data_IF_938943446843
#
_entry.id   IF_938943446843
#
_cell.length_a   1.000
_cell.length_b   1.000
_cell.length_c   1.000
_cell.angle_alpha   90.00
_cell.angle_beta   90.00
_cell.angle_gamma   90.00
#
_symmetry.space_group_name_H-M   'P 1'
#
loop_
_entity.id
_entity.type
_entity.pdbx_description
1 polymer ?
#
# COMPACT_ATOMS: atom_id res chain seq x y z
N UNK A 1 51.24 -1.32 14.41
CA UNK A 1 50.75 -2.50 15.07
C UNK A 1 49.60 -1.86 15.86
N UNK A 2 49.50 -0.76 16.63
CA UNK A 2 48.26 -0.10 17.27
C UNK A 2 47.00 -0.15 16.13
N UNK A 3 47.37 0.84 15.15
CA UNK A 3 46.34 1.29 14.34
C UNK A 3 46.12 0.17 13.41
N UNK A 4 46.64 -0.68 13.54
CA UNK A 4 46.16 -2.12 12.75
C UNK A 4 45.58 -3.31 13.33
N UNK A 5 46.24 -3.17 15.24
CA UNK A 5 45.01 -3.92 15.69
C UNK A 5 43.41 -3.33 15.79
N UNK A 6 43.71 -2.07 15.79
CA UNK A 6 41.98 -1.06 16.13
C UNK A 6 41.17 -1.11 14.65
N UNK A 7 41.82 -1.59 13.47
CA UNK A 7 41.13 -1.59 12.20
C UNK A 7 41.00 -2.94 12.05
N UNK A 8 41.58 -4.15 12.82
CA UNK A 8 41.07 -5.07 12.71
C UNK A 8 40.34 -5.64 13.48
N UNK A 9 40.06 -4.82 14.83
CA UNK A 9 38.89 -5.01 16.09
C UNK A 9 37.75 -4.12 15.55
N UNK A 10 38.27 -3.13 14.71
CA UNK A 10 36.29 -2.49 13.95
C UNK A 10 36.15 -3.58 13.03
N UNK A 11 36.79 -3.69 12.05
CA UNK A 11 36.44 -4.28 11.04
C UNK A 11 35.77 -5.80 11.68
N UNK A 12 36.52 -6.26 12.69
CA UNK A 12 35.72 -7.60 13.55
C UNK A 12 34.56 -7.72 13.72
N UNK A 13 34.20 -6.16 14.41
CA UNK A 13 32.79 -5.54 14.93
C UNK A 13 32.30 -4.93 13.84
N UNK A 14 32.22 -4.60 12.98
CA UNK A 14 31.65 -4.52 11.68
C UNK A 14 30.87 -5.47 10.73
N UNK A 15 31.88 -6.73 11.05
CA UNK A 15 31.27 -8.11 10.47
C UNK A 15 30.26 -8.85 11.25
N UNK A 16 30.42 -8.90 13.06
CA UNK A 16 29.33 -9.33 13.58
C UNK A 16 27.69 -8.23 13.49
N UNK A 17 27.87 -7.11 13.78
CA UNK A 17 26.78 -5.95 13.65
C UNK A 17 25.98 -6.49 11.85
N UNK A 18 27.19 -6.90 10.92
CA UNK A 18 26.22 -7.57 9.40
C UNK A 18 25.80 -8.39 9.66
N UNK A 19 26.36 -9.26 10.42
CA UNK A 19 25.65 -10.54 9.96
C UNK A 19 24.31 -10.39 11.19
N UNK A 20 24.70 -9.56 12.48
CA UNK A 20 23.47 -9.43 13.09
C UNK A 20 21.82 -8.96 12.15
N UNK A 21 22.48 -8.29 11.74
CA UNK A 21 21.67 -7.23 10.65
C UNK A 21 20.78 -8.02 9.65
N UNK A 22 21.77 -8.65 8.65
CA UNK A 22 21.57 -9.73 7.89
C UNK A 22 20.04 -10.68 8.61
N UNK A 23 20.58 -11.48 9.47
CA UNK A 23 19.82 -12.40 10.23
C UNK A 23 17.90 -11.37 10.50
N UNK A 24 18.15 -10.92 11.35
CA UNK A 24 17.03 -9.97 11.63
C UNK A 24 16.72 -9.19 10.50
N UNK A 25 17.02 -8.94 9.32
CA UNK A 25 15.97 -8.51 8.09
C UNK A 25 14.89 -8.84 7.84
N UNK A 26 14.75 -10.11 7.84
CA UNK A 26 13.46 -10.49 6.88
C UNK A 26 12.26 -10.48 8.25
N UNK A 27 12.86 -10.20 9.10
CA UNK A 27 11.76 -9.67 10.56
C UNK A 27 10.73 -8.62 10.11
N UNK A 28 11.52 -7.70 9.53
CA UNK A 28 10.93 -6.94 8.51
C UNK A 28 9.78 -6.96 7.80
N UNK A 29 9.58 -8.11 6.79
CA UNK A 29 8.89 -8.68 6.04
C UNK A 29 7.81 -9.50 6.92
N UNK A 30 7.79 -10.68 8.09
CA UNK A 30 7.23 -11.61 8.60
C UNK A 30 8.05 -12.22 9.45
N UNK A 31 7.85 -11.32 10.91
CA UNK A 31 8.79 -11.05 12.22
C UNK A 31 7.86 -12.66 12.45
N UNK A 32 6.99 -13.18 12.30
CA UNK A 32 6.60 -14.32 13.42
C UNK A 32 7.09 -16.00 12.08
N UNK A 33 7.32 -15.97 10.99
CA UNK A 33 7.74 -16.95 10.08
C UNK A 33 9.21 -16.58 10.34
N UNK A 34 10.17 -15.69 10.13
CA UNK A 34 11.49 -15.28 10.44
C UNK A 34 12.01 -16.46 11.96
N UNK A 35 11.25 -15.70 12.92
CA UNK A 35 11.55 -15.93 14.13
C UNK A 35 11.81 -17.58 14.57
N UNK A 36 10.49 -18.02 13.90
CA UNK A 36 10.14 -19.22 13.95
C UNK A 36 11.28 -20.09 13.05
N UNK A 37 11.64 -19.87 11.70
CA UNK A 37 12.68 -19.96 11.66
C UNK A 37 14.53 -20.33 11.77
N UNK A 38 14.32 -18.86 12.28
CA UNK A 38 15.84 -18.50 13.18
C UNK A 38 15.88 -19.33 14.58
N UNK A 39 14.85 -19.50 14.76
CA UNK A 39 14.52 -20.78 16.00
C UNK A 39 14.75 -21.61 16.35
N UNK A 40 14.04 -22.17 15.23
CA UNK A 40 14.16 -23.85 14.64
C UNK A 40 15.98 -24.26 14.68
N UNK A 41 16.22 -23.14 13.82
CA UNK A 41 17.77 -23.43 12.87
C UNK A 41 18.78 -23.30 14.03
N UNK A 42 18.25 -22.51 15.06
CA UNK A 42 19.39 -22.38 16.35
C UNK A 42 19.18 -23.63 16.94
N UNK A 43 17.84 -24.02 17.29
CA UNK A 43 17.76 -25.02 18.34
C UNK A 43 18.36 -26.83 17.59
N UNK A 44 18.61 -26.56 16.02
CA UNK A 44 19.12 -27.67 15.34
C UNK A 44 20.55 -27.57 15.35
N UNK A 45 21.20 -26.47 15.65
CA UNK A 45 22.02 -25.97 15.96
C UNK A 45 22.86 -25.85 13.74
N UNK A 46 22.13 -25.40 13.26
CA UNK A 46 21.83 -25.14 11.71
C UNK A 46 22.31 -23.28 12.04
N UNK A 47 23.32 -22.60 11.01
CA UNK A 47 23.64 -21.70 11.11
C UNK A 47 24.85 -20.36 11.51
N UNK A 48 24.89 -19.66 11.13
CA UNK A 48 25.96 -18.55 11.53
C UNK A 48 26.46 -18.68 13.02
N UNK A 49 27.62 -18.31 13.64
CA UNK A 49 27.76 -18.19 14.89
C UNK A 49 26.67 -17.64 16.24
N UNK A 50 26.52 -16.49 15.54
CA UNK A 50 25.20 -15.62 16.06
C UNK A 50 23.97 -15.65 16.30
N UNK A 51 23.40 -16.96 15.31
CA UNK A 51 22.23 -17.81 15.07
C UNK A 51 22.47 -18.25 16.78
N UNK A 52 23.70 -19.34 16.70
CA UNK A 52 23.93 -20.29 18.00
C UNK A 52 23.60 -19.60 19.36
N UNK A 53 24.26 -18.05 19.46
CA UNK A 53 24.46 -17.73 20.72
C UNK A 53 23.69 -16.88 21.27
N UNK A 54 22.58 -16.62 20.11
CA UNK A 54 21.69 -15.59 20.98
C UNK A 54 20.58 -16.77 21.66
N UNK A 55 20.52 -15.86 23.02
CA UNK A 55 20.06 -16.46 24.11
C UNK A 55 18.07 -16.27 23.90
N UNK A 56 17.97 -15.41 23.20
CA UNK A 56 16.35 -15.48 22.90
C UNK A 56 16.26 -16.27 22.06
N UNK A 57 17.24 -16.71 20.90
CA UNK A 57 16.88 -17.63 19.61
C UNK A 57 16.42 -19.28 20.29
N UNK A 58 17.90 -19.51 21.16
CA UNK A 58 18.17 -21.08 21.36
C UNK A 58 17.06 -20.87 23.01
N UNK A 59 15.95 -21.21 22.36
CA UNK A 59 15.00 -21.09 23.31
C UNK A 59 13.64 -22.32 23.04
N UNK A 60 13.23 -23.06 23.53
CA UNK A 60 12.12 -23.74 22.83
C UNK A 60 10.98 -22.97 23.01
N UNK A 61 11.11 -22.43 24.15
CA UNK A 61 9.59 -21.52 24.14
C UNK A 61 9.46 -20.68 23.21
N UNK A 62 10.62 -19.74 22.81
CA UNK A 62 10.45 -18.98 21.60
C UNK A 62 10.23 -19.36 20.58
N UNK A 63 10.84 -20.68 20.28
CA UNK A 63 9.99 -21.99 19.21
C UNK A 63 8.65 -22.35 19.07
N UNK A 64 8.45 -23.07 19.89
CA UNK A 64 6.57 -22.61 20.53
C UNK A 64 5.81 -21.52 20.21
N UNK A 65 6.10 -20.65 20.76
CA UNK A 65 5.41 -19.88 20.96
C UNK A 65 5.57 -19.14 19.21
N UNK A 66 6.51 -18.95 18.56
CA UNK A 66 6.59 -18.42 17.25
C UNK A 66 5.67 -19.72 16.25
N UNK A 67 6.00 -20.42 15.99
CA UNK A 67 5.31 -22.11 16.03
C UNK A 67 3.66 -21.49 15.84
N UNK A 68 2.84 -21.07 16.70
CA UNK A 68 1.70 -20.73 17.21
C UNK A 68 0.94 -19.78 17.09
N UNK A 69 1.77 -18.77 16.57
CA UNK A 69 1.69 -17.10 15.80
C UNK A 69 2.00 -17.62 14.48
N UNK A 70 2.85 -18.39 14.03
CA UNK A 70 2.77 -18.50 12.19
C UNK A 70 1.43 -19.52 12.28
N UNK A 71 1.12 -20.26 12.61
CA UNK A 71 0.20 -20.89 12.80
C UNK A 71 -1.49 -20.19 12.70
N UNK A 72 -1.76 -19.75 13.82
CA UNK A 72 -2.82 -18.41 14.19
C UNK A 72 -3.05 -17.72 13.04
N UNK A 73 -2.05 -16.89 12.38
CA UNK A 73 -1.56 -16.22 11.35
C UNK A 73 -1.70 -16.30 10.07
N UNK A 74 -1.62 -17.85 9.75
CA UNK A 74 -2.23 -18.26 8.12
C UNK A 74 -2.67 -18.88 7.81
N UNK A 75 -3.47 -19.81 9.40
CA UNK A 75 -4.85 -20.66 9.06
C UNK A 75 -6.27 -19.66 8.99
N UNK A 76 -6.33 -18.37 9.63
CA UNK A 76 -8.15 -17.64 9.10
C UNK A 76 -7.54 -16.84 7.96
N UNK A 77 -6.89 -17.06 7.02
CA UNK A 77 -6.79 -16.69 5.83
C UNK A 77 -7.10 -17.89 4.66
N UNK A 78 -7.45 -19.00 5.30
CA UNK A 78 -7.30 -20.17 4.47
C UNK A 78 -9.49 -20.24 4.26
N UNK A 79 -10.13 -19.50 5.00
CA UNK A 79 -11.63 -19.43 4.72
C UNK A 79 -11.83 -17.86 4.68
N UNK A 80 -12.93 -18.07 3.81
CA UNK A 80 -14.03 -16.69 3.64
C UNK A 80 -14.45 -16.12 4.86
N UNK A 81 -14.74 -16.83 5.96
CA UNK A 81 -15.83 -16.25 7.36
C UNK A 81 -14.82 -15.78 7.71
N UNK A 82 -13.09 -16.51 7.93
CA UNK A 82 -12.33 -15.81 9.06
C UNK A 82 -11.78 -14.63 8.29
N UNK A 83 -11.82 -13.86 7.61
CA UNK A 83 -11.48 -12.69 7.10
C UNK A 83 -11.14 -11.54 7.98
N UNK A 84 -12.29 -11.57 8.73
CA UNK A 84 -11.80 -10.44 9.74
C UNK A 84 -11.01 -10.60 10.88
N UNK A 85 -10.45 -11.96 10.86
CA UNK A 85 -9.51 -12.58 12.20
C UNK A 85 -8.13 -12.47 11.34
N UNK A 86 -8.03 -12.83 10.05
CA UNK A 86 -6.54 -12.53 9.27
C UNK A 86 -6.41 -11.25 8.98
N UNK A 87 -7.28 -10.24 9.34
CA UNK A 87 -6.65 -8.62 9.07
C UNK A 87 -6.58 -8.46 10.30
N UNK A 88 -7.56 -8.80 11.61
CA UNK A 88 -6.42 -8.57 12.88
C UNK A 88 -5.32 -9.00 12.78
N UNK A 89 -5.13 -10.26 12.70
CA UNK A 89 -4.00 -11.26 13.05
C UNK A 89 -2.57 -10.75 12.20
N UNK A 90 -2.91 -10.66 10.82
CA UNK A 90 -2.23 -9.06 10.27
C UNK A 90 -1.36 -8.10 10.60
N UNK A 91 -2.29 -7.54 11.16
CA UNK A 91 -2.45 -5.91 11.92
C UNK A 91 -1.64 -6.80 13.19
N UNK A 92 -1.49 -7.43 14.02
CA UNK A 92 -0.69 -8.23 15.29
C UNK A 92 0.94 -8.40 14.71
N UNK A 93 1.03 -8.85 13.56
CA UNK A 93 1.92 -8.83 12.98
C UNK A 93 2.89 -8.02 12.42
N UNK A 94 2.09 -6.89 11.86
CA UNK A 94 2.71 -5.87 11.61
C UNK A 94 3.36 -5.25 12.70
N UNK A 95 2.52 -5.01 13.66
CA UNK A 95 2.84 -4.27 15.07
C UNK A 95 3.93 -4.90 15.50
N UNK A 96 3.97 -6.16 15.93
CA UNK A 96 4.69 -7.14 16.58
C UNK A 96 6.35 -6.82 16.11
N UNK A 97 6.48 -6.29 14.73
CA UNK A 97 7.49 -6.77 13.81
C UNK A 97 8.99 -5.94 14.47
N UNK A 98 7.97 -4.40 15.27
CA UNK A 98 8.84 -3.40 15.65
C UNK A 98 9.55 -3.88 17.14
N UNK A 99 8.61 -4.92 17.83
CA UNK A 99 8.87 -5.00 19.48
C UNK A 99 9.96 -6.02 19.42
N UNK A 100 9.43 -7.29 18.66
CA UNK A 100 10.64 -8.44 18.22
C UNK A 100 11.98 -7.76 17.24
N UNK A 101 12.00 -6.96 16.63
CA UNK A 101 13.42 -6.46 16.39
C UNK A 101 14.12 -5.44 17.29
N UNK A 102 13.37 -4.80 17.97
CA UNK A 102 13.95 -4.04 18.99
C UNK A 102 14.43 -5.30 20.10
N UNK A 103 14.14 -6.42 20.69
CA UNK A 103 13.94 -6.91 21.64
C UNK A 103 15.31 -8.06 20.93
N UNK A 104 15.73 -8.24 19.68
CA UNK A 104 16.51 -9.25 19.49
C UNK A 104 17.59 -8.18 19.45
N UNK A 105 17.46 -7.39 19.12
CA UNK A 105 19.18 -6.22 19.07
C UNK A 105 19.06 -5.98 20.69
N UNK A 106 18.23 -5.74 21.46
CA UNK A 106 18.75 -5.69 22.87
C UNK A 106 19.02 -7.18 23.57
N UNK A 107 18.75 -8.27 23.21
CA UNK A 107 18.50 -9.22 24.07
C UNK A 107 20.05 -9.97 24.46
N UNK A 108 21.00 -9.38 23.33
CA UNK A 108 22.54 -9.62 23.71
C UNK A 108 23.28 -8.98 24.69
N UNK A 109 22.58 -7.58 24.69
CA UNK A 109 23.11 -7.20 25.93
C UNK A 109 22.83 -7.00 26.61
N UNK A 110 21.07 -7.29 26.82
CA UNK A 110 20.52 -7.63 28.35
C UNK A 110 21.00 -9.11 29.19
N UNK A 111 21.24 -9.90 28.37
CA UNK A 111 21.60 -11.26 29.08
C UNK A 111 22.81 -11.59 28.60
N UNK A 112 23.87 -10.84 28.08
CA UNK A 112 25.07 -11.36 27.94
C UNK A 112 26.16 -10.25 28.79
N UNK A 113 25.82 -9.77 30.03
CA UNK A 113 26.03 -8.35 31.05
C UNK A 113 27.67 -8.98 31.66
N UNK A 114 28.58 -9.79 31.00
CA UNK A 114 29.55 -10.52 32.08
C UNK A 114 30.88 -10.74 31.04
N UNK A 115 31.00 -9.96 30.40
CA UNK A 115 31.96 -9.89 29.85
C UNK A 115 32.71 -9.22 29.38
N UNK A 116 33.54 -8.39 29.60
CA UNK A 116 34.68 -7.80 29.30
C UNK A 116 34.84 -6.76 28.15
N UNK A 117 35.65 -5.34 28.77
CA UNK A 117 36.27 -4.95 28.05
C UNK A 117 36.08 -3.23 27.46
N UNK A 118 36.54 -2.29 28.44
CA UNK A 118 36.54 -0.66 27.25
C UNK A 118 35.80 -0.63 26.07
N UNK A 119 34.45 -0.41 26.34
CA UNK A 119 33.76 0.23 25.64
C UNK A 119 33.35 1.59 25.27
N UNK A 120 33.94 2.17 24.45
CA UNK A 120 33.30 3.77 24.64
C UNK A 120 31.81 3.91 24.94
N UNK A 121 31.68 4.51 26.10
CA UNK A 121 30.19 4.66 26.61
C UNK A 121 29.77 6.17 26.16
N UNK A 122 28.84 6.34 25.72
CA UNK A 122 27.99 8.07 25.20
C UNK A 122 26.95 7.90 26.53
N UNK A 123 27.11 8.70 27.51
CA UNK A 123 26.48 9.48 28.79
C UNK A 123 25.64 10.14 28.00
N UNK A 124 24.64 9.39 27.97
CA UNK A 124 23.11 10.48 27.54
C UNK A 124 22.63 10.35 28.72
N UNK A 125 23.02 11.38 29.91
CA UNK A 125 22.33 12.30 30.78
C UNK A 125 22.13 10.40 31.99
N UNK A 126 21.34 9.90 31.34
CA UNK A 126 20.21 9.03 32.68
C UNK A 126 21.04 7.79 32.09
N UNK A 127 21.54 7.95 31.25
CA UNK A 127 21.38 5.90 30.12
C UNK A 127 22.77 6.29 30.18
N UNK A 128 23.71 5.19 30.67
CA UNK A 128 25.19 5.19 29.41
C UNK A 128 25.24 3.75 28.20
N UNK A 129 25.19 4.71 27.52
CA UNK A 129 24.89 3.31 26.15
C UNK A 129 26.22 3.30 25.83
N UNK A 130 26.89 1.83 25.18
CA UNK A 130 27.90 2.04 24.61
C UNK A 130 27.82 2.26 22.87
N UNK A 131 28.75 3.22 22.71
CA UNK A 131 28.98 3.77 21.02
C UNK A 131 28.85 2.26 20.09
N UNK A 132 29.06 1.30 20.33
CA UNK A 132 28.64 -0.06 19.72
C UNK A 132 27.48 -0.08 19.26
N UNK A 133 26.19 0.03 20.67
CA UNK A 133 24.73 0.27 20.09
C UNK A 133 24.36 0.96 19.69
N UNK A 134 24.87 2.34 19.47
CA UNK A 134 24.59 3.64 18.94
C UNK A 134 24.86 3.49 17.24
N UNK A 135 26.19 3.09 17.32
CA UNK A 135 26.05 2.55 15.66
C UNK A 135 25.19 1.73 15.05
N UNK A 136 25.24 0.93 16.23
CA UNK A 136 24.03 -0.44 15.77
C UNK A 136 22.89 -0.41 15.20
N UNK A 137 22.00 0.87 16.11
CA UNK A 137 21.04 1.26 15.60
C UNK A 137 21.20 2.00 14.76
N UNK A 138 22.41 3.07 14.26
CA UNK A 138 22.44 3.98 13.72
C UNK A 138 22.29 3.23 12.05
N UNK A 139 22.74 2.10 11.71
CA UNK A 139 22.88 1.21 10.35
C UNK A 139 21.38 0.21 9.94
N UNK A 140 21.13 0.08 11.94
CA UNK A 140 19.76 -1.09 11.96
C UNK A 140 18.57 -0.38 11.37
N UNK A 141 18.35 1.25 11.12
CA UNK A 141 17.17 2.00 11.29
C UNK A 141 17.02 2.12 9.49
N UNK A 142 17.92 2.51 9.03
CA UNK A 142 17.85 2.72 7.30
C UNK A 142 17.97 1.34 6.72
N UNK A 143 18.43 0.08 7.01
CA UNK A 143 18.51 -1.42 6.77
C UNK A 143 17.05 -2.01 6.97
N UNK A 144 16.30 -1.41 8.52
CA UNK A 144 14.99 -2.34 8.28
C UNK A 144 13.95 -1.51 7.43
N UNK A 145 14.61 -0.15 7.47
CA UNK A 145 13.14 0.72 6.21
C UNK A 145 13.39 -0.08 5.01
N UNK A 146 14.17 -0.50 4.45
CA UNK A 146 14.77 -1.11 3.15
C UNK A 146 13.74 -2.41 3.08
N UNK A 147 14.10 -3.04 3.88
CA UNK A 147 13.29 -4.18 4.26
C UNK A 147 11.85 -4.13 3.53
N UNK A 148 11.71 -3.11 4.93
CA UNK A 148 9.96 -2.79 5.36
C UNK A 148 9.80 -2.09 3.89
N UNK A 149 10.43 -1.95 3.13
CA UNK A 149 9.63 -1.13 1.84
C UNK A 149 9.49 -2.17 0.91
N UNK A 150 9.92 -3.29 1.05
CA UNK A 150 10.14 -4.05 0.08
C UNK A 150 8.64 -5.03 0.47
N UNK A 151 8.09 -5.08 1.30
CA UNK A 151 6.90 -5.70 1.87
C UNK A 151 5.86 -4.75 1.50
N UNK A 152 5.65 -3.26 1.72
CA UNK A 152 5.26 -2.70 1.28
C UNK A 152 5.22 -2.35 0.10
N UNK A 153 5.80 -2.79 -0.96
CA UNK A 153 5.82 -3.24 -2.36
C UNK A 153 4.69 -4.21 -2.64
N UNK A 154 4.79 -5.25 -1.67
CA UNK A 154 3.68 -6.05 -1.56
C UNK A 154 2.39 -6.21 -1.60
N UNK A 155 2.00 -5.54 -0.48
CA UNK A 155 0.75 -4.71 0.30
C UNK A 155 0.27 -4.09 -0.37
N UNK A 156 0.69 -3.11 -1.56
CA UNK A 156 0.67 -2.30 -2.38
C UNK A 156 -0.32 -3.13 -3.71
N UNK A 157 0.84 -3.77 -3.85
CA UNK A 157 0.54 -5.08 -5.33
C UNK A 157 -1.06 -5.78 -4.39
N UNK A 158 -0.83 -6.18 -3.58
CA UNK A 158 -2.24 -6.78 -3.13
C UNK A 158 -3.41 -5.98 -2.93
N UNK A 159 -2.89 -4.92 -2.65
CA UNK A 159 -4.25 -3.40 -2.34
C UNK A 159 -4.92 -3.58 -3.94
N UNK A 160 -3.92 -3.13 -5.06
CA UNK A 160 -4.08 -2.35 -6.53
C UNK A 160 -5.10 -4.01 -6.85
N UNK A 161 -4.62 -4.89 -6.53
CA UNK A 161 -5.20 -6.34 -7.27
C UNK A 161 -6.44 -6.57 -7.01
N UNK A 162 -7.64 -6.36 -8.18
CA UNK A 162 -8.79 -6.58 -7.91
C UNK A 162 -9.47 -8.11 -8.13
N UNK A 163 -8.56 -9.09 -8.01
CA UNK A 163 -8.85 -10.32 -8.42
C UNK A 163 -8.36 -10.99 -6.94
N UNK A 164 -9.31 -11.86 -6.46
CA UNK A 164 -8.90 -12.58 -4.92
C UNK A 164 -7.70 -13.68 -5.30
N UNK A 165 -7.76 -13.59 -6.43
CA UNK A 165 -6.75 -15.26 -6.37
C UNK A 165 -5.23 -14.61 -6.58
N UNK A 166 -5.42 -13.16 -7.55
CA UNK A 166 -3.79 -12.44 -7.44
C UNK A 166 -3.22 -11.97 -6.02
N UNK A 167 -4.34 -12.04 -4.70
CA UNK A 167 -4.37 -11.18 -3.49
C UNK A 167 -3.28 -12.12 -3.10
N UNK A 168 -3.91 -13.55 -2.94
CA UNK A 168 -3.42 -14.81 -2.44
C UNK A 168 -2.43 -15.33 -3.01
N UNK A 169 -1.78 -14.84 -4.27
CA UNK A 169 -0.48 -15.01 -4.99
C UNK A 169 0.30 -14.09 -4.22
N UNK A 170 0.11 -13.30 -4.29
CA UNK A 170 0.97 -11.90 -4.27
C UNK A 170 1.25 -12.31 -2.61
N UNK A 171 0.04 -12.47 -1.76
CA UNK A 171 0.66 -12.80 -0.28
C UNK A 171 1.72 -13.90 0.18
N UNK A 172 1.05 -15.39 -0.86
CA UNK A 172 2.07 -16.26 -0.91
C UNK A 172 3.30 -16.20 -1.07
N UNK A 173 3.84 -15.20 -2.28
CA UNK A 173 4.58 -14.90 -2.55
C UNK A 173 5.66 -13.98 -2.10
N UNK A 174 5.11 -13.19 -0.86
CA UNK A 174 5.49 -12.60 -0.10
C UNK A 174 6.31 -13.01 1.08
N UNK A 175 5.23 -14.15 1.19
CA UNK A 175 5.83 -14.86 2.47
C UNK A 175 7.20 -15.96 2.01
N UNK A 176 6.87 -16.31 0.79
CA UNK A 176 8.06 -17.11 0.01
C UNK A 176 9.33 -16.34 -0.41
N UNK A 177 8.91 -14.85 -0.34
CA UNK A 177 10.10 -14.24 -0.61
C UNK A 177 10.76 -13.75 1.01
N UNK A 178 10.21 -14.06 1.98
CA UNK A 178 10.70 -14.32 3.25
C UNK A 178 11.07 -15.11 4.06
N UNK A 179 10.80 -16.05 3.30
CA UNK A 179 11.44 -17.63 3.32
C UNK A 179 12.68 -17.61 2.83
N UNK A 180 12.34 -17.30 1.06
CA UNK A 180 13.94 -17.33 1.22
C UNK A 180 14.85 -16.51 1.34
N UNK A 181 14.76 -15.44 1.26
CA UNK A 181 15.46 -14.48 1.89
C UNK A 181 16.44 -14.38 3.60
N UNK A 182 15.43 -15.50 4.62
CA UNK A 182 15.79 -15.77 5.65
C UNK A 182 16.78 -16.60 5.28
N UNK A 183 16.69 -18.22 4.20
CA UNK A 183 17.61 -18.98 3.77
C UNK A 183 19.00 -18.19 3.50
N UNK A 184 18.56 -17.57 2.73
CA UNK A 184 20.14 -16.67 2.03
C UNK A 184 20.34 -15.87 2.76
N UNK A 185 20.38 -15.23 4.42
CA UNK A 185 20.95 -14.61 4.87
C UNK A 185 21.53 -15.35 6.28
N UNK A 186 21.08 -16.64 6.64
CA UNK A 186 22.03 -17.67 7.21
C UNK A 186 23.08 -18.31 6.27
N UNK A 187 23.16 -18.24 5.39
CA UNK A 187 24.52 -18.94 4.79
C UNK A 187 24.85 -17.63 3.68
N UNK A 188 24.72 -16.56 3.47
CA UNK A 188 25.30 -15.53 2.74
C UNK A 188 24.61 -14.05 2.77
N UNK A 189 24.98 -13.87 4.40
CA UNK A 189 24.42 -12.82 4.76
C UNK A 189 24.59 -11.06 3.78
N UNK A 190 25.82 -10.91 3.21
CA UNK A 190 26.52 -10.14 2.26
C UNK A 190 25.09 -10.31 1.52
N UNK A 191 25.10 -11.21 0.85
CA UNK A 191 24.45 -11.43 -0.91
C UNK A 191 22.74 -10.82 -0.21
N UNK A 192 22.11 -11.39 0.69
CA UNK A 192 21.16 -11.40 1.14
C UNK A 192 20.50 -9.46 1.05
N UNK A 193 22.07 -8.34 1.55
CA UNK A 193 21.84 -7.40 1.79
C UNK A 193 21.60 -6.91 0.43
N UNK A 194 22.52 -7.29 -0.49
CA UNK A 194 22.61 -6.61 -1.91
C UNK A 194 21.24 -6.78 -2.86
N UNK A 195 20.80 -8.14 -2.53
CA UNK A 195 19.51 -8.61 -2.95
C UNK A 195 18.36 -7.62 -2.36
N UNK A 196 18.51 -7.68 -1.13
CA UNK A 196 17.44 -6.76 -0.52
C UNK A 196 17.40 -5.36 -1.01
N UNK A 197 18.71 -4.59 -1.59
CA UNK A 197 18.42 -3.68 -1.75
C UNK A 197 18.77 -3.35 -3.44
N UNK A 198 18.46 -4.54 -3.96
CA UNK A 198 17.60 -4.24 -5.32
C UNK A 198 16.39 -4.70 -5.63
N UNK A 199 16.01 -4.89 -4.62
CA UNK A 199 14.48 -5.45 -4.78
C UNK A 199 13.37 -4.05 -3.86
N UNK A 200 14.58 -3.03 -3.12
CA UNK A 200 14.14 -1.80 -2.68
C UNK A 200 14.26 -0.98 -3.87
N UNK A 201 15.00 -1.17 -4.71
CA UNK A 201 14.73 0.06 -6.18
C UNK A 201 13.86 -0.45 -6.94
N UNK A 202 13.76 -1.87 -6.88
CA UNK A 202 12.78 -1.60 -7.53
C UNK A 202 10.98 -1.70 -7.24
N UNK A 203 11.13 -1.69 -5.80
CA UNK A 203 10.23 -1.01 -5.02
C UNK A 203 9.65 0.34 -5.34
N UNK A 204 11.11 1.38 -5.07
CA UNK A 204 10.88 2.76 -5.44
C UNK A 204 10.36 2.85 -6.93
N UNK A 205 11.14 1.96 -7.73
CA UNK A 205 10.42 2.22 -9.31
C UNK A 205 8.73 2.36 -9.52
N UNK A 206 8.24 1.16 -8.72
CA UNK A 206 7.07 0.68 -8.88
C UNK A 206 5.86 1.63 -7.67
N UNK A 207 6.82 1.98 -6.93
CA UNK A 207 6.43 3.35 -6.01
C UNK A 207 5.19 4.16 -6.42
N UNK A 208 5.89 4.56 -7.62
CA UNK A 208 5.80 5.85 -8.70
C UNK A 208 4.41 5.46 -9.32
N UNK A 209 4.51 4.36 -9.82
CA UNK A 209 2.74 4.04 -10.01
C UNK A 209 1.84 3.91 -8.99
N UNK A 210 2.19 2.73 -8.06
CA UNK A 210 1.54 2.98 -7.08
C UNK A 210 0.71 3.99 -6.75
N UNK A 211 1.62 4.98 -6.35
CA UNK A 211 1.05 6.31 -6.00
C UNK A 211 -0.07 7.35 -6.68
N UNK A 212 0.44 6.93 -8.13
CA UNK A 212 -0.81 7.25 -8.98
C UNK A 212 -2.06 6.55 -8.61
N UNK A 213 -2.27 5.45 -8.56
CA UNK A 213 -3.18 4.52 -8.16
C UNK A 213 -4.20 4.95 -7.21
N UNK A 214 -3.19 5.09 -6.07
CA UNK A 214 -3.88 5.36 -4.95
C UNK A 214 -4.47 7.14 -4.71
N UNK A 215 -3.32 7.87 -5.58
CA UNK A 215 -4.24 9.25 -5.73
C UNK A 215 -5.88 9.32 -6.27
N UNK A 216 -5.33 8.32 -7.49
CA UNK A 216 -7.09 8.51 -8.25
C UNK A 216 -7.92 7.71 -7.28
N UNK A 217 -7.51 6.65 -6.59
CA UNK A 217 -9.08 5.74 -5.61
C UNK A 217 -8.97 6.96 -4.53
N UNK A 218 -8.43 7.39 -4.23
CA UNK A 218 -8.66 7.95 -3.00
C UNK A 218 -9.22 9.81 -3.70
N UNK A 219 -8.96 10.46 -4.82
CA UNK A 219 -9.94 11.58 -5.01
C UNK A 219 -11.43 10.72 -5.77
N UNK A 220 -11.67 9.65 -5.73
CA UNK A 220 -12.62 9.22 -6.53
C UNK A 220 -13.83 8.84 -5.49
N UNK A 221 -12.87 7.85 -4.73
CA UNK A 221 -13.85 6.75 -3.71
C UNK A 221 -13.50 7.45 -2.41
N UNK A 222 -12.81 8.02 -1.96
CA UNK A 222 -12.11 8.22 -0.63
C UNK A 222 -12.57 9.25 -0.22
N UNK A 223 -12.99 10.60 -0.84
CA UNK A 223 -12.80 11.76 -0.43
C UNK A 223 -14.19 11.90 -0.99
N UNK A 224 -15.22 11.46 -1.39
CA UNK A 224 -16.31 11.96 -1.20
C UNK A 224 -17.16 10.76 -0.38
N UNK A 225 -16.62 9.53 -0.11
CA UNK A 225 -16.72 9.01 1.18
C UNK A 225 -16.66 9.67 2.67
N UNK A 226 -15.30 10.02 2.71
CA UNK A 226 -15.20 11.19 4.04
C UNK A 226 -16.13 12.57 3.84
N UNK A 227 -16.49 13.08 2.49
CA UNK A 227 -17.29 14.44 2.53
C UNK A 227 -18.59 13.95 3.03
N UNK A 228 -19.39 12.64 2.96
CA UNK A 228 -20.49 12.09 3.09
C UNK A 228 -20.57 11.90 4.65
N UNK A 229 -19.51 11.64 5.35
CA UNK A 229 -19.66 11.60 6.84
C UNK A 229 -19.29 12.43 7.31
N UNK A 230 -18.14 13.73 7.04
CA UNK A 230 -17.67 14.61 7.72
C UNK A 230 -18.41 15.72 7.13
N UNK A 231 -19.04 15.78 6.73
CA UNK A 231 -19.46 17.12 5.91
C UNK A 231 -18.93 18.07 4.92
N UNK A 232 -17.63 17.61 5.21
CA UNK A 232 -16.75 18.71 3.88
C UNK A 232 -17.44 18.41 2.25
N UNK A 233 -17.62 20.19 1.83
CA UNK A 233 -18.02 19.76 0.62
C UNK A 233 -17.12 20.90 0.29
N UNK A 234 -16.55 20.85 -1.28
CA UNK A 234 -15.45 21.35 -1.68
C UNK A 234 -16.57 22.54 -2.33
N UNK A 235 -15.79 23.99 -2.87
CA UNK A 235 -16.30 25.32 -3.41
C UNK A 235 -15.92 25.40 -4.59
N UNK A 236 -17.23 25.70 -5.16
CA UNK A 236 -16.66 26.31 -6.40
C UNK A 236 -15.29 27.11 -7.44
N UNK A 237 -14.98 27.36 -6.67
CA UNK A 237 -13.56 28.29 -6.22
C UNK A 237 -12.72 27.71 -5.26
N UNK A 238 -12.27 26.76 -5.78
CA UNK A 238 -11.69 25.62 -4.57
C UNK A 238 -10.32 26.74 -3.91
N UNK A 239 -10.58 26.76 -2.82
CA UNK A 239 -9.46 27.64 -2.23
C UNK A 239 -8.23 26.95 -1.64
N UNK A 240 -7.98 25.85 -2.50
CA UNK A 240 -6.83 25.03 -2.57
C UNK A 240 -6.05 25.25 -4.15
N UNK A 241 -7.08 26.33 -5.03
CA UNK A 241 -6.20 26.64 -6.27
C UNK A 241 -4.66 26.51 -6.32
N UNK A 242 -3.86 26.02 -6.81
CA UNK A 242 -2.22 25.86 -6.70
C UNK A 242 -1.56 27.42 -6.96
N UNK A 243 -0.62 28.11 -5.89
CA UNK A 243 -0.19 29.47 -5.95
C UNK A 243 0.40 29.71 -7.39
N UNK A 244 0.66 28.98 -8.04
CA UNK A 244 0.80 29.24 -9.64
C UNK A 244 0.12 29.30 -10.33
N UNK A 245 -0.77 28.98 -10.41
CA UNK A 245 -2.23 29.08 -11.22
C UNK A 245 -3.15 30.52 -10.54
N UNK A 246 -2.90 31.17 -9.13
CA UNK A 246 -3.43 32.36 -8.47
C UNK A 246 -2.35 33.26 -9.24
N UNK A 247 -1.53 32.98 -9.25
CA UNK A 247 -0.41 34.12 -10.76
C UNK A 247 -0.80 34.37 -12.08
N UNK A 248 -1.36 33.21 -12.09
CA UNK A 248 -1.79 33.86 -13.75
C UNK A 248 -3.33 33.94 -14.17
N UNK A 249 -4.19 33.38 -13.17
CA UNK A 249 -5.38 33.73 -13.54
C UNK A 249 -5.81 34.73 -12.26
N UNK A 250 -6.15 36.06 -12.30
CA UNK A 250 -6.32 36.91 -11.10
C UNK A 250 -8.00 36.59 -11.09
N UNK A 251 -8.58 36.25 -11.45
CA UNK A 251 -10.42 35.91 -11.03
C UNK A 251 -11.11 34.84 -11.91
N UNK A 252 -10.59 33.47 -11.66
CA UNK A 252 -11.40 32.47 -11.96
C UNK A 252 -13.04 32.13 -11.42
N UNK A 253 -13.93 32.80 -12.44
CA UNK A 253 -15.38 32.35 -12.15
C UNK A 253 -15.69 30.76 -11.62
N UNK A 254 -15.12 30.23 -12.72
CA UNK A 254 -14.94 28.72 -12.14
C UNK A 254 -13.44 28.09 -11.82
N UNK A 255 -13.71 27.30 -10.72
CA UNK A 255 -11.90 26.59 -10.39
C UNK A 255 -12.40 25.43 -9.90
N UNK A 256 -12.42 24.33 -11.05
CA UNK A 256 -13.10 22.85 -10.46
C UNK A 256 -11.99 21.90 -10.50
N UNK A 257 -11.36 21.13 -9.90
CA UNK A 257 -10.34 20.37 -9.59
C UNK A 257 -11.41 18.96 -10.61
N UNK A 258 -10.46 18.51 -11.28
CA UNK A 258 -10.94 17.62 -12.57
C UNK A 258 -9.38 16.64 -12.32
N UNK A 259 -10.21 15.51 -13.40
CA UNK A 259 -9.01 14.55 -13.42
C UNK A 259 -9.33 13.88 -15.21
N UNK A 260 -8.41 14.32 -15.90
CA UNK A 260 -8.16 13.55 -17.10
C UNK A 260 -8.78 12.15 -17.25
N UNK A 261 -9.68 11.64 -17.72
CA UNK A 261 -10.13 10.78 -18.41
C UNK A 261 -9.10 9.96 -19.57
N UNK A 262 -8.83 10.28 -20.62
CA UNK A 262 -8.21 10.98 -21.95
C UNK A 262 -6.56 11.22 -21.57
N UNK A 263 -5.52 11.28 -22.86
CA UNK A 263 -5.02 12.51 -23.00
C UNK A 263 -5.73 13.45 -23.66
N UNK A 264 -5.66 14.54 -23.32
CA UNK A 264 -5.96 16.36 -24.01
C UNK A 264 -4.59 17.07 -24.36
N UNK A 265 -4.46 17.13 -25.15
CA UNK A 265 -3.09 17.56 -25.31
C UNK A 265 -1.84 16.98 -25.13
N UNK A 266 -1.26 18.05 -24.19
CA UNK A 266 -0.13 17.31 -23.61
C UNK A 266 -0.40 16.96 -21.88
N UNK A 267 -1.62 16.35 -21.92
CA UNK A 267 -2.16 16.29 -20.24
C UNK A 267 -2.04 14.29 -20.72
N UNK A 268 -1.74 13.84 -20.09
CA UNK A 268 -2.08 12.29 -19.98
C UNK A 268 -3.40 12.06 -19.25
N UNK A 269 -3.54 10.74 -19.52
CA UNK A 269 -4.77 10.46 -18.66
C UNK A 269 -4.63 10.10 -17.33
N UNK A 270 -5.48 10.04 -16.50
CA UNK A 270 -5.57 9.91 -15.27
C UNK A 270 -4.70 10.76 -14.48
N UNK A 271 -4.68 11.97 -14.93
CA UNK A 271 -3.70 13.25 -14.47
C UNK A 271 -4.52 14.46 -13.88
N UNK A 272 -4.53 14.67 -12.50
CA UNK A 272 -4.52 16.19 -12.05
C UNK A 272 -4.78 17.46 -12.87
N UNK A 273 -6.08 17.56 -13.44
CA UNK A 273 -5.97 18.97 -13.78
C UNK A 273 -7.10 20.14 -13.06
N UNK A 274 -7.18 21.16 -13.28
CA UNK A 274 -7.88 22.19 -12.99
C UNK A 274 -8.99 22.95 -14.51
N UNK A 275 -10.06 22.42 -14.26
CA UNK A 275 -11.12 23.38 -15.21
C UNK A 275 -11.03 24.76 -14.76
N UNK A 276 -10.84 25.39 -15.48
CA UNK A 276 -10.42 27.14 -15.12
C UNK A 276 -11.66 28.08 -16.22
N UNK A 277 -12.43 28.75 -15.72
CA UNK A 277 -12.89 30.01 -16.69
C UNK A 277 -12.67 31.07 -16.24
N UNK A 278 -12.08 31.91 -17.34
CA UNK A 278 -11.49 33.45 -16.88
C UNK A 278 -12.54 33.92 -17.93
N UNK A 279 -13.65 34.94 -17.83
CA UNK A 279 -14.22 35.66 -19.14
C UNK A 279 -15.38 34.59 -19.84
N UNK A 280 -15.17 34.46 -20.77
CA UNK A 280 -15.68 33.76 -21.88
C UNK A 280 -14.36 32.48 -22.36
N UNK A 281 -13.62 32.15 -21.61
CA UNK A 281 -12.47 31.62 -21.99
C UNK A 281 -12.49 30.10 -21.05
N UNK A 282 -12.38 29.08 -21.79
CA UNK A 282 -11.85 27.82 -21.13
C UNK A 282 -10.88 27.35 -20.45
N UNK A 283 -10.20 27.21 -20.00
CA UNK A 283 -8.91 26.46 -19.87
C UNK A 283 -8.86 25.55 -19.01
N UNK A 284 -8.00 24.44 -19.54
CA UNK A 284 -7.51 23.17 -18.69
C UNK A 284 -6.12 23.00 -18.54
N UNK A 285 -5.88 23.57 -17.14
CA UNK A 285 -4.59 24.28 -16.33
C UNK A 285 -4.19 22.63 -15.85
N UNK A 286 -2.71 22.18 -15.66
CA UNK A 286 -2.00 21.03 -14.79
C UNK A 286 -1.24 22.08 -14.38
N UNK A 287 -1.13 21.56 -13.03
CA UNK A 287 0.19 22.67 -12.48
C UNK A 287 1.02 21.46 -12.44
N UNK A 288 2.71 21.95 -12.30
CA UNK A 288 4.16 20.87 -12.42
C UNK A 288 4.84 21.43 -11.22
N UNK A 289 5.29 20.55 -10.51
CA UNK A 289 6.50 20.75 -9.75
C UNK A 289 7.34 21.22 -10.14
N UNK A 290 7.86 22.63 -9.87
CA UNK A 290 8.93 23.34 -10.20
C UNK A 290 9.03 23.69 -11.66
N UNK A 291 7.94 23.67 -12.64
CA UNK A 291 8.01 24.24 -13.71
C UNK A 291 6.55 25.16 -14.21
N UNK A 292 6.36 25.81 -14.79
CA UNK A 292 5.89 26.23 -15.97
C UNK A 292 4.14 25.21 -15.69
N UNK A 293 3.18 26.27 -15.26
CA UNK A 293 1.72 25.11 -15.27
C UNK A 293 2.16 24.84 -17.20
N UNK A 294 1.29 24.16 -17.02
CA UNK A 294 0.47 23.15 -18.75
C UNK A 294 -1.13 24.07 -18.65
N UNK A 295 -0.83 25.03 -19.87
CA UNK A 295 -2.27 25.71 -19.52
C UNK A 295 -2.80 25.32 -21.22
N UNK A 296 -4.02 24.34 -21.69
CA UNK A 296 -4.57 24.24 -22.34
C UNK A 296 -5.67 25.19 -22.80
N UNK A 297 -5.50 25.65 -24.09
CA UNK A 297 -7.15 26.25 -24.21
C UNK A 297 -8.29 25.38 -24.82
N UNK A 298 -9.50 25.29 -24.36
CA UNK A 298 -10.26 24.65 -24.90
C UNK A 298 -11.57 25.76 -25.66
N UNK A 299 -11.55 25.17 -27.02
CA UNK A 299 -11.83 26.57 -27.88
C UNK A 299 -13.50 26.77 -27.27
N UNK A 300 -14.25 27.89 -27.46
CA UNK A 300 -14.71 28.15 -26.77
C UNK A 300 -16.36 27.58 -27.72
N UNK A 301 -15.63 27.02 -29.19
CA UNK A 301 -17.03 26.48 -30.10
C UNK A 301 -17.00 24.49 -29.10
N UNK A 302 -17.01 24.26 -28.28
CA UNK A 302 -16.94 23.18 -27.12
C UNK A 302 -18.61 23.64 -26.16
N UNK A 303 -18.63 24.80 -26.65
CA UNK A 303 -20.08 25.27 -25.50
C UNK A 303 -21.10 24.84 -25.97
N UNK A 304 -21.58 23.81 -25.91
CA UNK A 304 -22.78 22.92 -26.16
C UNK A 304 -22.84 21.77 -26.57
N UNK A 305 -21.08 21.23 -27.22
CA UNK A 305 -20.81 19.70 -27.36
C UNK A 305 -20.84 18.92 -25.84
N UNK A 306 -20.39 19.35 -25.12
CA UNK A 306 -20.31 19.05 -23.91
C UNK A 306 -21.63 18.54 -23.21
N UNK A 307 -21.29 17.44 -22.79
CA UNK A 307 -22.40 16.45 -22.09
C UNK A 307 -22.01 16.61 -20.36
N UNK A 308 -22.85 15.99 -19.36
CA UNK A 308 -22.64 15.66 -17.92
C UNK A 308 -22.99 14.53 -18.15
N UNK A 309 -22.74 13.49 -17.64
CA UNK A 309 -23.18 11.98 -17.08
C UNK A 309 -22.68 11.84 -15.74
N UNK A 310 -23.86 11.55 -15.06
CA UNK A 310 -23.60 11.27 -13.22
C UNK A 310 -23.37 9.88 -13.06
N UNK A 311 -22.22 9.18 -12.74
CA UNK A 311 -21.99 8.14 -12.51
C UNK A 311 -22.45 8.17 -10.43
N UNK A 312 -22.01 7.10 -10.22
CA UNK A 312 -22.45 6.90 -8.30
C UNK A 312 -21.44 7.40 -7.74
N UNK A 313 -20.16 7.68 -7.66
CA UNK A 313 -18.84 8.56 -7.13
C UNK A 313 -18.39 9.69 -7.85
N UNK A 314 -18.77 9.78 -8.98
CA UNK A 314 -18.19 11.02 -10.22
C UNK A 314 -19.05 11.26 -11.44
N UNK A 315 -18.79 12.37 -11.62
CA UNK A 315 -19.45 13.50 -12.76
C UNK A 315 -18.53 12.85 -14.19
N UNK A 316 -18.78 12.68 -15.13
CA UNK A 316 -17.56 12.36 -16.39
C UNK A 316 -18.64 13.88 -17.46
N UNK A 317 -17.52 14.74 -17.59
CA UNK A 317 -17.87 15.77 -18.62
C UNK A 317 -17.35 15.25 -19.94
N UNK A 318 -17.98 15.55 -20.82
CA UNK A 318 -17.41 14.58 -22.06
C UNK A 318 -17.89 15.41 -23.25
N UNK A 319 -17.48 15.38 -24.78
CA UNK A 319 -17.42 16.07 -25.77
C UNK A 319 -17.99 14.98 -26.51
N UNK A 320 -19.16 14.97 -27.54
CA UNK A 320 -20.09 13.69 -28.47
C UNK A 320 -18.83 12.89 -28.87
N UNK A 321 -17.75 13.81 -29.54
CA UNK A 321 -16.54 12.78 -30.06
C UNK A 321 -15.84 12.07 -28.99
N UNK A 322 -15.84 12.49 -27.62
CA UNK A 322 -15.23 11.76 -26.67
C UNK A 322 -13.39 12.06 -26.32
N UNK A 323 -13.50 12.97 -27.71
CA UNK A 323 -12.00 13.81 -26.99
C UNK A 323 -11.91 13.88 -25.96
N UNK A 324 -12.96 14.91 -25.32
CA UNK A 324 -12.58 15.67 -23.98
C UNK A 324 -13.16 14.38 -23.09
N UNK A 325 -12.50 14.30 -22.39
CA UNK A 325 -13.32 13.64 -20.83
C UNK A 325 -13.19 13.88 -19.62
N UNK A 326 -13.60 14.71 -18.77
CA UNK A 326 -13.40 15.10 -17.57
C UNK A 326 -13.73 14.10 -16.31
N UNK A 327 -13.28 14.07 -15.18
CA UNK A 327 -13.84 12.68 -14.04
C UNK A 327 -13.31 14.12 -13.04
N UNK A 328 -14.99 14.74 -12.51
CA UNK A 328 -15.39 15.52 -11.65
C UNK A 328 -15.75 14.96 -10.23
N UNK A 329 -14.99 15.40 -9.10
CA UNK A 329 -16.02 14.62 -7.50
C UNK A 329 -17.04 14.67 -7.34
N UNK A 330 -17.83 13.93 -7.03
CA UNK A 330 -18.94 13.93 -6.37
C UNK A 330 -19.29 15.03 -5.60
N UNK A 331 -18.34 15.18 -4.65
CA UNK A 331 -18.16 16.65 -3.81
C UNK A 331 -18.28 17.68 -4.18
N UNK A 332 -18.78 17.88 -6.04
CA UNK A 332 -19.15 18.66 -6.57
C UNK A 332 -20.33 18.71 -7.01
N UNK A 333 -21.57 17.64 -6.50
CA UNK A 333 -23.16 17.82 -6.73
C UNK A 333 -23.47 18.74 -6.14
N UNK A 334 -23.48 20.03 -4.82
CA UNK A 334 -23.78 21.12 -4.85
C UNK A 334 -23.97 22.04 -5.51
N UNK A 335 -22.81 21.87 -6.30
CA UNK A 335 -22.11 22.95 -7.42
C UNK A 335 -22.57 22.54 -8.65
N UNK A 336 -22.99 21.66 -9.36
CA UNK A 336 -23.32 20.99 -10.54
C UNK A 336 -24.02 21.64 -11.18
N UNK A 337 -25.22 22.50 -10.77
CA UNK A 337 -26.11 23.32 -11.47
C UNK A 337 -25.31 24.49 -11.88
N UNK A 338 -24.69 25.20 -10.88
CA UNK A 338 -23.62 26.04 -10.82
C UNK A 338 -22.63 26.00 -12.15
N UNK A 339 -21.83 25.15 -12.28
CA UNK A 339 -21.14 24.32 -13.29
C UNK A 339 -21.44 24.26 -14.86
N UNK A 340 -22.87 23.80 -14.49
CA UNK A 340 -23.42 23.60 -15.90
C UNK A 340 -24.25 25.10 -16.74
N UNK A 341 -24.37 25.80 -15.49
CA UNK A 341 -25.17 27.48 -16.15
C UNK A 341 -23.37 27.92 -16.85
N UNK A 342 -22.67 27.92 -15.65
CA UNK A 342 -21.35 28.67 -16.41
C UNK A 342 -20.52 28.32 -17.69
N UNK A 343 -20.77 26.74 -17.66
CA UNK A 343 -20.14 25.65 -18.87
C UNK A 343 -21.47 25.98 -20.37
N UNK A 344 -22.10 26.39 -20.25
CA UNK A 344 -23.71 26.49 -20.62
C UNK A 344 -23.86 25.08 -21.80
N UNK A 345 -24.13 24.04 -20.40
CA UNK A 345 -24.09 22.55 -21.02
C UNK A 345 -25.61 22.49 -21.28
N UNK A 346 -25.95 21.67 -22.52
CA UNK A 346 -27.11 21.28 -22.50
C UNK A 346 -27.51 20.23 -21.02
N UNK A 347 -28.65 20.46 -20.63
CA UNK A 347 -29.28 19.95 -19.37
C UNK A 347 -28.96 18.45 -19.50
N UNK A 348 -28.48 17.55 -18.32
CA UNK A 348 -28.80 16.31 -18.07
C UNK A 348 -30.20 15.61 -19.06
N UNK A 349 -29.72 14.50 -20.04
CA UNK A 349 -30.47 13.53 -20.43
C UNK A 349 -30.17 12.38 -18.65
N UNK A 350 -31.43 12.56 -18.22
CA UNK A 350 -32.11 11.42 -17.28
C UNK A 350 -31.79 10.12 -17.06
N UNK A 351 -30.62 9.82 -18.52
CA UNK A 351 -30.76 8.37 -18.99
C UNK A 351 -29.48 7.80 -17.87
N UNK A 352 -28.89 8.00 -17.47
CA UNK A 352 -27.42 7.57 -16.66
C UNK A 352 -27.96 6.73 -15.64
N UNK A 353 -28.85 7.38 -14.82
CA UNK A 353 -29.71 6.67 -13.83
C UNK A 353 -30.44 5.08 -13.79
N UNK A 354 -31.29 5.52 -14.74
CA UNK A 354 -31.94 4.24 -15.21
C UNK A 354 -31.14 3.23 -15.93
N UNK A 355 -30.39 3.62 -16.69
CA UNK A 355 -29.57 2.23 -17.31
C UNK A 355 -28.77 2.10 -15.95
N UNK A 356 -28.26 2.52 -15.55
CA UNK A 356 -27.38 2.23 -14.29
C UNK A 356 -28.29 1.27 -13.18
N UNK A 357 -29.48 1.50 -13.09
CA UNK A 357 -30.52 0.71 -12.18
C UNK A 357 -30.79 -0.88 -12.83
N UNK A 358 -30.40 -0.47 -14.47
CA UNK A 358 -30.96 -1.74 -14.98
C UNK A 358 -30.05 -1.93 -15.03
N UNK A 359 -29.00 -2.05 -15.48
CA UNK A 359 -27.54 -2.86 -15.33
C UNK A 359 -27.06 -3.46 -14.14
N UNK A 360 -27.00 -2.80 -12.84
CA UNK A 360 -27.08 -3.34 -11.49
C UNK A 360 -28.51 -4.57 -11.44
N UNK A 361 -29.63 -4.04 -11.66
CA UNK A 361 -30.61 -5.11 -11.94
C UNK A 361 -30.50 -6.19 -12.73
N UNK A 362 -29.22 -6.17 -13.54
CA UNK A 362 -29.37 -7.46 -14.66
C UNK A 362 -27.66 -8.22 -14.23
N UNK A 363 -27.00 -7.26 -13.58
CA UNK A 363 -25.74 -8.46 -12.42
C UNK A 363 -26.37 -8.67 -11.48
N UNK A 364 -27.18 -8.44 -10.42
CA UNK A 364 -27.73 -8.90 -9.40
C UNK A 364 -28.28 -9.92 -9.52
N UNK A 365 -29.90 -10.13 -11.34
CA UNK A 365 -30.36 -11.25 -11.50
C UNK A 365 -29.14 -12.08 -11.52
N UNK A 366 -28.08 -12.05 -12.85
CA UNK A 366 -26.85 -13.11 -13.29
C UNK A 366 -26.74 -13.46 -12.06
N UNK A 367 -26.32 -12.68 -10.76
CA UNK A 367 -25.83 -13.19 -9.80
C UNK A 367 -26.59 -14.23 -8.92
N UNK A 368 -27.83 -13.97 -8.66
CA UNK A 368 -28.50 -14.50 -8.17
C UNK A 368 -28.84 -16.05 -8.49
N UNK A 369 -29.36 -15.64 -9.83
CA UNK A 369 -29.01 -16.76 -11.60
C UNK A 369 -27.97 -17.86 -10.74
N UNK A 370 -27.05 -17.19 -11.17
CA UNK A 370 -25.64 -18.17 -11.28
C UNK A 370 -25.80 -18.69 -10.08
N UNK A 371 -25.82 -18.20 -8.66
CA UNK A 371 -26.40 -18.92 -7.53
C UNK A 371 -27.22 -20.16 -7.37
N UNK A 372 -28.36 -19.73 -8.04
CA UNK A 372 -29.27 -20.69 -7.97
C UNK A 372 -29.86 -21.96 -8.70
N UNK A 373 -28.96 -21.56 -10.11
CA UNK A 373 -28.50 -22.84 -11.11
C UNK A 373 -27.26 -23.65 -10.25
N UNK A 374 -26.52 -23.13 -9.72
CA UNK A 374 -25.19 -23.89 -8.46
C UNK A 374 -25.98 -24.39 -7.41
N UNK A 375 -27.35 -24.16 -7.12
CA UNK A 375 -28.03 -25.17 -6.08
C UNK A 375 -28.88 -25.68 -7.10
N UNK A 376 -29.42 -25.41 -8.06
CA UNK A 376 -30.29 -26.54 -8.74
C UNK A 376 -29.68 -28.35 -9.37
N UNK A 377 -28.52 -27.86 -9.54
CA UNK A 377 -27.85 -28.73 -10.51
C UNK A 377 -27.24 -29.73 -9.51
N UNK A 378 -27.28 -29.28 -8.19
CA UNK A 378 -26.89 -29.99 -7.50
C UNK A 378 -28.31 -31.38 -6.86
N UNK A 379 -27.94 -32.58 -7.72
CA UNK A 379 -29.07 -33.45 -7.66
C UNK A 379 -29.49 -34.13 -6.31
N UNK A 380 -30.09 -33.35 -5.78
CA UNK A 380 -30.71 -34.10 -4.39
C UNK A 380 -31.62 -35.36 -5.39
N UNK A 381 -31.69 -36.17 -5.70
CA UNK A 381 -32.15 -37.56 -6.31
C UNK A 381 -33.10 -37.90 -4.56
N UNK A 382 -34.42 -37.39 -4.53
CA UNK A 382 -35.32 -37.92 -3.65
C UNK A 382 -35.36 -39.28 -3.99
N UNK A 383 -34.30 -40.76 -3.58
CA UNK A 383 -35.13 -41.54 -3.33
C UNK A 383 -35.96 -41.97 -2.09
N UNK A 384 -37.23 -41.66 -2.18
CA UNK A 384 -38.46 -42.04 -1.44
C UNK A 384 -38.90 -43.55 -1.93
N UNK A 385 -38.28 -44.69 -1.04
CA UNK A 385 -38.62 -45.87 -1.89
C UNK A 385 -39.80 -45.77 -1.23
N UNK A 386 -40.57 -46.06 -2.22
CA UNK A 386 -41.68 -47.44 -1.72
C UNK A 386 -41.63 -48.47 -0.68
N UNK A 387 -42.24 -48.41 0.46
CA UNK A 387 -42.80 -49.58 1.29
C UNK A 387 -43.94 -49.23 1.60
N UNK A 388 -44.83 -50.79 0.75
CA UNK A 388 -46.21 -50.23 0.80
C UNK A 388 -46.30 -50.28 -0.64
N UNK A 389 -46.59 -52.15 -0.50
CA UNK A 389 -47.51 -53.36 -1.54
C UNK A 389 -46.69 -54.00 -2.21
N UNK A 390 -46.96 -55.32 -1.50
CA UNK A 390 -47.43 -56.87 -1.97
C UNK A 390 -45.30 -57.82 -1.93
#
# INVERSE_FOLDING_TARGET
MLAQYGMESSLAQNASFTKAFALMSPMAISPFWTLFITSFASTVGVGEEYLATNPMLDSWVVLLVSFLLVVFTTLPNLTKVSRPVGLAAKFLEDKSSYVIYAMMMMAPYIFRAESEAQQAVVSLGLFDIPFSVLLMVAFAIPYFMVVMTVRYFFDIMIFLSPIPLLDAFFELTQKGVTLFLVVIYLFFPFFGLVLSLLMFLLALLLFKRAQKVSNYFRHIYVNPLIARFFGRREKLVSEKLPKSLKKQFYRPVLAVKCLTGRRIGKIGSRKFAWLLKEGNELFLCQPRFLRKPRVIFLNTDLSGRLQLSEELYHYILHDEQNELRLLLNAQYKPHIAAIVAELDLEQMGKVGLARQKEYLRQQGKKGVDAILGMFSSGGISQNKGSILDE
#
